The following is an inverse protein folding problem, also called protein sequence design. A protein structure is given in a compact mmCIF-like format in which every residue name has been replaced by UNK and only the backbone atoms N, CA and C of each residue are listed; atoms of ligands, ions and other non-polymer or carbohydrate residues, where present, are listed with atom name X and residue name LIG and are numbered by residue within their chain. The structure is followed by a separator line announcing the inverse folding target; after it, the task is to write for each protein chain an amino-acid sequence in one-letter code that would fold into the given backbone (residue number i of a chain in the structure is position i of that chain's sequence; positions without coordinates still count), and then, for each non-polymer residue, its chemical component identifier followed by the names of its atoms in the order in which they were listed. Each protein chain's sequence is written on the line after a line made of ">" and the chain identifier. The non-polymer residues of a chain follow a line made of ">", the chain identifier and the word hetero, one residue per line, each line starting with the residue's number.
data_IF_242333041990
#
_entry.id   IF_242333041990
#
_cell.length_a   1.000
_cell.length_b   1.000
_cell.length_c   1.000
_cell.angle_alpha   90.00
_cell.angle_beta   90.00
_cell.angle_gamma   90.00
#
_symmetry.space_group_name_H-M   'P 1'
#
loop_
_entity.id
_entity.type
_entity.pdbx_description
1 polymer ?
#
# COMPACT_ATOMS: atom_id res chain seq x y z
N UNK A 1 5.89 -16.04 8.87
CA UNK A 1 5.57 -15.78 7.35
C UNK A 1 5.52 -13.43 7.41
N UNK A 2 6.53 -13.39 6.68
CA UNK A 2 6.67 -11.34 6.60
C UNK A 2 5.40 -11.04 5.89
N UNK A 3 4.81 -9.96 6.64
CA UNK A 3 3.47 -9.70 6.13
C UNK A 3 3.54 -8.06 5.49
N UNK A 4 2.95 -7.61 5.15
CA UNK A 4 3.30 -6.19 4.45
C UNK A 4 1.89 -5.34 5.54
N UNK A 5 2.71 -4.11 5.54
CA UNK A 5 1.62 -2.74 6.16
C UNK A 5 1.98 -1.49 5.69
N UNK A 6 1.43 -0.40 5.89
CA UNK A 6 1.70 1.05 5.29
C UNK A 6 2.78 1.39 6.34
N UNK A 7 3.63 2.06 5.45
CA UNK A 7 4.89 2.94 5.91
C UNK A 7 4.30 4.03 6.94
N UNK A 8 4.79 3.84 8.00
CA UNK A 8 4.06 4.58 9.23
C UNK A 8 4.03 6.58 8.88
N UNK A 9 4.55 6.81 7.37
CA UNK A 9 4.25 8.33 6.92
C UNK A 9 2.90 7.81 6.17
N UNK A 10 2.82 7.21 5.92
CA UNK A 10 2.01 6.98 4.55
C UNK A 10 0.39 6.74 5.24
N UNK A 11 -0.44 7.78 4.86
CA UNK A 11 -1.84 7.84 5.10
C UNK A 11 -2.89 6.70 3.68
N UNK A 12 -3.35 6.03 3.44
CA UNK A 12 -4.42 5.62 3.00
C UNK A 12 -5.82 6.02 2.91
N UNK A 13 -6.35 6.81 1.62
CA UNK A 13 -7.93 7.53 1.88
C UNK A 13 -8.36 6.24 0.63
N UNK A 14 -9.63 5.64 1.03
CA UNK A 14 -10.01 5.12 -0.27
C UNK A 14 -11.28 6.25 -0.34
N UNK A 15 -11.76 6.31 -1.79
CA UNK A 15 -12.21 7.25 -2.44
C UNK A 15 -13.95 6.83 -2.73
N UNK A 16 -15.13 7.48 -2.38
CA UNK A 16 -16.80 6.99 -2.24
C UNK A 16 -17.01 6.60 -3.67
N UNK A 17 -16.45 6.44 -5.27
CA UNK A 17 -16.78 5.56 -6.18
C UNK A 17 -15.79 4.64 -6.08
N UNK A 18 -15.12 4.37 -5.64
CA UNK A 18 -14.12 3.65 -5.90
C UNK A 18 -12.59 4.05 -6.12
N UNK A 19 -11.60 3.05 -5.99
CA UNK A 19 -10.32 3.84 -5.93
C UNK A 19 -9.83 4.35 -4.43
N UNK A 20 -8.50 4.66 -4.35
CA UNK A 20 -7.80 4.85 -3.16
C UNK A 20 -6.48 6.33 -3.72
N UNK A 21 -6.11 7.31 -2.26
CA UNK A 21 -5.12 7.87 -2.59
C UNK A 21 -4.42 7.78 -1.53
N UNK A 22 -2.51 7.34 -1.35
CA UNK A 22 -1.40 6.86 -0.81
C UNK A 22 -1.01 8.69 -1.15
N UNK A 23 -0.65 9.18 0.22
CA UNK A 23 -0.04 10.14 1.05
C UNK A 23 1.19 10.33 1.60
N UNK A 24 2.27 10.45 1.72
CA UNK A 24 3.27 10.30 2.47
C UNK A 24 3.51 11.65 2.38
N UNK A 25 3.51 11.89 3.98
CA UNK A 25 3.45 12.78 5.11
C UNK A 25 4.64 13.76 5.10
N UNK A 26 5.85 13.21 4.92
CA UNK A 26 7.11 13.51 4.97
C UNK A 26 7.65 14.42 3.63
N UNK A 27 7.35 13.25 2.73
CA UNK A 27 7.66 13.68 1.31
C UNK A 27 6.35 14.63 0.42
N UNK A 28 5.82 14.66 0.64
CA UNK A 28 4.47 15.12 0.00
C UNK A 28 4.05 14.13 -0.90
N UNK A 29 4.43 12.98 -1.54
CA UNK A 29 4.06 12.58 -2.25
C UNK A 29 2.95 12.28 -2.29
N UNK A 30 2.23 12.08 -3.35
CA UNK A 30 0.77 11.50 -3.86
C UNK A 30 0.87 10.40 -4.82
N UNK A 31 -0.29 9.12 -4.68
CA UNK A 31 -0.42 8.59 -5.91
C UNK A 31 -1.66 8.31 -5.82
N UNK A 32 -2.74 7.90 -6.80
CA UNK A 32 -3.78 7.88 -6.96
C UNK A 32 -3.97 6.25 -7.45
N UNK A 33 -4.95 5.84 -7.18
CA UNK A 33 -4.53 4.54 -7.41
C UNK A 33 -6.60 4.19 -8.32
N UNK A 34 -6.56 3.20 -8.86
CA UNK A 34 -7.47 2.87 -9.67
C UNK A 34 -8.49 2.02 -8.71
N UNK A 35 -9.84 1.47 -9.07
CA UNK A 35 -10.43 0.49 -8.28
C UNK A 35 -9.13 -0.92 -8.28
N UNK A 36 -9.17 -1.13 -9.26
CA UNK A 36 -8.66 -2.57 -9.28
C UNK A 36 -7.19 -2.38 -8.26
N UNK A 37 -5.91 -1.60 -8.59
CA UNK A 37 -5.82 -0.83 -7.88
C UNK A 37 -5.50 -1.19 -6.17
N UNK A 38 -6.58 -0.16 -5.81
CA UNK A 38 -6.98 -0.48 -4.61
C UNK A 38 -7.44 -1.80 -3.98
N UNK A 39 -7.97 -2.74 -4.96
CA UNK A 39 -8.59 -4.10 -4.21
C UNK A 39 -7.12 -4.67 -4.15
N UNK A 40 -5.93 -5.30 -4.93
CA UNK A 40 -4.79 -5.42 -4.37
C UNK A 40 -4.12 -4.56 -3.30
N UNK A 41 -4.43 -3.85 -3.00
CA UNK A 41 -3.91 -2.87 -2.08
C UNK A 41 -4.30 -3.44 -0.77
N UNK A 42 -5.51 -3.57 -0.60
CA UNK A 42 -5.91 -4.17 0.42
C UNK A 42 -6.28 -5.55 0.50
N UNK A 43 -5.70 -6.39 -0.40
CA UNK A 43 -5.76 -7.53 -0.14
C UNK A 43 -4.16 -7.88 0.78
N UNK A 44 -3.20 -7.07 -0.07
CA UNK A 44 -1.77 -7.39 0.26
C UNK A 44 -1.91 -6.80 1.73
N UNK A 45 -2.64 -5.91 2.30
CA UNK A 45 -2.64 -5.16 3.61
C UNK A 45 -3.38 -6.20 4.43
N UNK A 46 -4.29 -6.54 4.07
CA UNK A 46 -5.05 -7.84 4.90
C UNK A 46 -4.38 -8.97 5.09
N UNK A 47 -2.84 -9.24 4.73
CA UNK A 47 -1.86 -10.39 4.83
C UNK A 47 -1.40 -11.16 3.84
N UNK A 48 -1.68 -10.43 2.74
CA UNK A 48 -1.27 -10.50 1.62
C UNK A 48 0.34 -11.11 1.49
N UNK A 49 0.34 -12.32 0.68
CA UNK A 49 1.96 -12.38 0.20
C UNK A 49 2.51 -11.94 -0.60
N UNK A 50 4.03 -11.54 -0.12
CA UNK A 50 4.92 -10.47 -1.19
C UNK A 50 4.91 -10.74 -2.88
N UNK A 51 4.32 -11.61 -3.27
CA UNK A 51 3.86 -12.03 -4.85
C UNK A 51 3.48 -10.96 -5.81
N UNK A 52 4.28 -10.34 -6.27
CA UNK A 52 3.28 -9.84 -7.87
C UNK A 52 4.05 -8.66 -7.69
N UNK A 53 4.70 -8.01 -8.91
CA UNK A 53 4.81 -6.38 -9.06
C UNK A 53 4.54 -5.43 -8.32
N UNK A 54 3.07 -5.53 -8.26
CA UNK A 54 2.42 -4.17 -7.51
C UNK A 54 3.42 -4.09 -6.02
N UNK A 55 3.13 -5.01 -5.22
CA UNK A 55 3.80 -5.18 -3.78
C UNK A 55 5.40 -4.46 -4.15
N UNK A 56 6.00 -5.24 -5.02
CA UNK A 56 7.59 -4.87 -5.03
C UNK A 56 7.77 -3.17 -5.01
N UNK A 57 6.57 -3.00 -6.34
CA UNK A 57 6.30 -1.23 -6.96
C UNK A 57 6.51 -0.62 -5.40
N UNK A 58 5.45 -1.01 -5.04
CA UNK A 58 5.02 -0.24 -3.45
C UNK A 58 6.05 -0.31 -2.21
N UNK A 59 6.63 -1.20 -2.32
CA UNK A 59 7.91 -1.29 -1.12
C UNK A 59 9.01 -0.68 -1.85
N UNK A 60 9.41 -0.88 -3.05
CA UNK A 60 10.75 0.44 -3.64
C UNK A 60 10.46 1.58 -4.20
N UNK A 61 8.94 2.01 -3.60
CA UNK A 61 8.69 3.24 -3.40
C UNK A 61 8.26 3.68 -2.21
N UNK A 62 8.52 3.09 -1.35
CA UNK A 62 8.12 3.71 0.25
C UNK A 62 7.00 3.41 0.55
N UNK A 63 5.90 3.41 -0.12
CA UNK A 63 4.72 3.30 0.32
C UNK A 63 4.66 2.11 1.17
N UNK A 64 4.46 1.12 1.44
CA UNK A 64 4.27 0.19 2.40
C UNK A 64 5.50 -0.12 2.79
N UNK A 65 6.11 -1.02 3.99
CA UNK A 65 6.85 -1.68 4.63
C UNK A 65 6.97 -3.37 4.78
N UNK A 66 7.89 -3.92 4.88
CA UNK A 66 7.61 -5.42 5.63
C UNK A 66 7.53 -5.27 7.11
N UNK A 67 6.59 -6.19 7.92
CA UNK A 67 6.24 -6.40 9.16
C UNK A 67 6.64 -7.84 9.66
N UNK A 68 7.38 -8.36 10.36
CA UNK A 68 7.74 -9.48 10.82
C UNK A 68 6.74 -10.20 11.54
N UNK A 69 5.94 -11.38 11.46
CA UNK A 69 5.10 -11.64 12.51
C UNK A 69 6.15 -12.30 13.24
N UNK A 70 5.71 -11.84 14.70
CA UNK A 70 6.58 -12.38 15.78
C UNK A 70 6.07 -13.57 16.31
#
# INVERSE_FOLDING_TARGET
>A
MSTVKLAPQVTLTRLTYGGAVLMNGVNLAIAECDEAQTVAIDELLAGGVLEGQLAQVLIAAGWVVMSDAG
#
